data_IF_712604994104
#
_entry.id   IF_712604994104
#
_cell.length_a   1.000
_cell.length_b   1.000
_cell.length_c   1.000
_cell.angle_alpha   90.00
_cell.angle_beta   90.00
_cell.angle_gamma   90.00
#
_symmetry.space_group_name_H-M   'P 1'
#
loop_
_entity.id
_entity.type
_entity.pdbx_description
1 polymer ?
#
# COMPACT_ATOMS: atom_id res chain seq x y z
N UNK A 1 19.09 50.77 55.63
CA UNK A 1 17.60 50.37 56.92
C UNK A 1 16.85 49.56 56.43
N UNK A 2 16.57 48.39 56.74
CA UNK A 2 15.55 47.37 55.89
C UNK A 2 15.86 46.81 55.14
N UNK A 3 16.02 45.82 54.40
CA UNK A 3 16.12 44.47 55.12
C UNK A 3 14.74 43.72 54.39
N UNK A 4 14.76 42.94 53.17
CA UNK A 4 13.95 42.13 52.54
C UNK A 4 14.30 40.85 52.01
N UNK A 5 13.60 39.44 52.94
CA UNK A 5 14.20 38.44 52.38
C UNK A 5 13.79 37.82 51.40
N UNK A 6 14.75 37.34 50.46
CA UNK A 6 14.40 36.38 49.65
C UNK A 6 13.89 34.94 49.96
N UNK A 7 12.83 34.75 49.90
CA UNK A 7 12.40 33.13 49.77
C UNK A 7 12.66 32.14 48.92
N UNK A 8 13.35 31.18 48.69
CA UNK A 8 14.04 30.03 47.75
C UNK A 8 12.94 29.16 47.95
N UNK A 9 11.97 28.73 47.47
CA UNK A 9 11.47 27.96 47.04
C UNK A 9 12.03 26.93 45.92
N UNK A 10 12.59 25.67 46.54
CA UNK A 10 13.16 24.68 46.01
C UNK A 10 11.64 23.71 45.35
N UNK A 11 10.72 23.69 44.55
CA UNK A 11 10.58 22.41 44.34
C UNK A 11 11.14 21.14 43.64
N UNK A 12 10.91 19.96 44.34
CA UNK A 12 11.71 19.00 44.44
C UNK A 12 10.82 18.33 42.97
N UNK A 13 11.91 17.55 42.29
CA UNK A 13 11.93 16.64 41.06
C UNK A 13 11.36 15.17 41.70
N UNK A 14 10.34 15.29 41.75
CA UNK A 14 9.61 13.12 42.33
C UNK A 14 10.49 12.38 41.24
N UNK A 15 11.51 11.65 41.60
CA UNK A 15 12.12 10.59 41.03
C UNK A 15 10.70 9.65 40.49
N UNK A 16 10.65 9.74 39.11
CA UNK A 16 9.53 8.30 38.66
C UNK A 16 10.63 7.28 38.78
N UNK A 17 10.13 6.64 39.70
CA UNK A 17 10.87 5.15 39.53
C UNK A 17 9.97 3.90 38.23
N UNK A 18 11.12 3.48 37.45
CA UNK A 18 10.58 2.54 36.46
C UNK A 18 10.37 1.63 37.11
N UNK A 19 9.03 0.99 37.38
CA UNK A 19 9.04 -0.38 37.56
C UNK A 19 8.58 -1.36 36.50
N UNK A 20 10.10 -2.17 36.15
CA UNK A 20 10.51 -3.32 35.77
C UNK A 20 9.72 -4.70 36.31
N UNK A 21 8.68 -4.68 35.74
CA UNK A 21 7.66 -5.85 36.10
C UNK A 21 7.16 -6.39 34.72
N UNK A 22 8.36 -7.28 34.15
CA UNK A 22 7.84 -8.24 33.52
C UNK A 22 7.07 -9.35 33.83
N UNK A 23 5.65 -9.08 33.76
CA UNK A 23 4.84 -9.96 34.00
C UNK A 23 4.56 -10.64 32.28
N UNK A 24 4.98 -12.22 32.36
CA UNK A 24 4.73 -12.94 31.39
C UNK A 24 3.39 -13.65 32.52
N UNK A 25 2.77 -13.09 31.81
CA UNK A 25 1.08 -13.91 31.77
C UNK A 25 0.42 -13.93 30.68
N UNK A 26 0.65 -14.93 29.89
CA UNK A 26 0.13 -15.29 28.59
C UNK A 26 -1.41 -16.59 28.98
N UNK A 27 -2.24 -15.83 28.73
CA UNK A 27 -4.00 -16.05 28.85
C UNK A 27 -4.93 -15.20 29.36
N UNK A 28 -5.74 -15.60 28.30
CA UNK A 28 -7.26 -14.99 28.09
C UNK A 28 -7.17 -13.07 27.57
N UNK A 29 -6.06 -12.64 27.63
CA UNK A 29 -6.24 -11.02 27.21
C UNK A 29 -6.34 -11.13 25.94
N UNK A 30 -4.85 -11.73 25.18
CA UNK A 30 -4.62 -12.01 23.72
C UNK A 30 -5.71 -12.40 23.37
N UNK A 31 -6.10 -13.42 23.35
CA UNK A 31 -7.59 -14.07 22.47
C UNK A 31 -8.51 -13.09 22.11
N UNK A 32 -9.00 -11.96 22.78
CA UNK A 32 -9.31 -11.12 22.39
C UNK A 32 -9.16 -9.80 21.44
N UNK A 33 -7.59 -9.73 21.50
CA UNK A 33 -7.29 -8.26 20.37
C UNK A 33 -6.99 -9.05 19.19
N UNK A 34 -6.94 -8.43 18.16
CA UNK A 34 -6.72 -9.10 16.47
C UNK A 34 -5.78 -7.91 16.42
N UNK A 35 -4.58 -8.19 16.57
CA UNK A 35 -3.40 -6.95 16.07
C UNK A 35 -3.56 -7.42 14.36
N UNK A 36 -3.16 -5.85 13.55
CA UNK A 36 -2.99 -5.86 12.19
C UNK A 36 -2.05 -5.20 11.57
N UNK A 37 -0.99 -5.52 10.85
CA UNK A 37 -0.03 -4.79 10.20
C UNK A 37 -0.59 -4.63 8.74
N UNK A 38 -0.43 -3.24 8.35
CA UNK A 38 -1.41 -3.38 6.78
C UNK A 38 -0.76 -1.58 6.69
N UNK A 39 -1.24 -1.31 5.68
CA UNK A 39 -0.87 0.13 5.08
C UNK A 39 -1.81 0.89 5.32
N UNK A 40 -1.50 2.28 5.57
CA UNK A 40 -2.84 3.25 5.87
C UNK A 40 -3.89 2.89 4.73
N UNK A 41 -4.68 3.63 5.24
CA UNK A 41 -6.11 3.59 4.97
C UNK A 41 -6.88 2.27 4.20
N UNK A 42 -6.03 1.22 4.85
CA UNK A 42 -6.92 -0.48 4.51
C UNK A 42 -7.70 -0.81 5.44
N UNK A 43 -8.21 0.22 6.67
CA UNK A 43 -9.10 -0.10 7.74
C UNK A 43 -9.35 1.33 8.53
N UNK A 44 -10.52 1.18 9.12
CA UNK A 44 -11.01 2.57 9.36
C UNK A 44 -11.91 2.17 10.55
N UNK A 45 -11.75 3.15 11.16
CA UNK A 45 -12.30 3.02 12.86
C UNK A 45 -13.73 2.27 12.74
N UNK A 46 -14.73 2.60 11.65
CA UNK A 46 -15.95 1.36 11.19
C UNK A 46 -15.99 0.52 11.15
N UNK A 47 -14.89 0.23 10.04
CA UNK A 47 -14.98 -1.12 9.65
C UNK A 47 -14.69 -2.24 11.17
N UNK A 48 -13.62 -1.64 11.58
CA UNK A 48 -13.09 -2.16 13.10
C UNK A 48 -13.86 -2.56 13.93
N UNK A 49 -15.27 -1.30 14.16
CA UNK A 49 -16.25 -1.25 15.29
C UNK A 49 -17.13 -2.59 14.53
N UNK A 50 -17.38 -2.08 13.14
CA UNK A 50 -17.96 -3.68 12.78
C UNK A 50 -17.97 -5.03 13.17
N UNK A 51 -16.41 -5.59 13.12
CA UNK A 51 -15.88 -6.74 13.22
C UNK A 51 -15.91 -7.10 14.87
N UNK A 52 -15.79 -5.93 15.87
CA UNK A 52 -15.77 -5.33 16.98
C UNK A 52 -17.38 -6.29 17.52
N UNK A 53 -18.49 -5.44 17.27
CA UNK A 53 -19.55 -5.66 17.64
C UNK A 53 -20.04 -6.98 17.18
N UNK A 54 -19.42 -7.89 16.27
CA UNK A 54 -19.97 -8.53 15.61
C UNK A 54 -19.28 -10.04 16.04
N UNK A 55 -18.13 -10.23 16.80
CA UNK A 55 -16.79 -10.97 17.37
C UNK A 55 -16.97 -10.30 18.30
N UNK A 56 -16.70 -9.88 19.02
CA UNK A 56 -16.32 -9.29 20.32
C UNK A 56 -14.80 -9.50 20.15
N UNK A 57 -13.73 -9.00 19.30
CA UNK A 57 -12.65 -9.17 19.41
C UNK A 57 -12.35 -7.75 18.93
N UNK A 58 -11.33 -7.02 19.45
CA UNK A 58 -10.94 -5.84 19.59
C UNK A 58 -9.67 -5.72 18.66
N UNK A 59 -9.74 -4.20 17.68
CA UNK A 59 -8.81 -4.73 16.60
C UNK A 59 -7.77 -3.63 16.98
N UNK A 60 -6.67 -3.68 16.93
CA UNK A 60 -5.43 -2.96 16.53
C UNK A 60 -4.65 -2.79 15.72
N UNK A 61 -4.62 -2.01 14.93
CA UNK A 61 -3.81 -1.42 13.95
C UNK A 61 -2.18 -0.84 13.55
N UNK A 62 -1.55 -1.17 13.19
CA UNK A 62 -0.41 -0.58 12.93
C UNK A 62 -0.11 -0.65 11.58
N UNK A 63 0.99 0.19 10.82
CA UNK A 63 1.42 1.07 9.45
C UNK A 63 2.05 1.05 9.55
N UNK A 64 2.51 0.40 7.85
CA UNK A 64 4.09 0.08 7.45
C UNK A 64 3.80 1.25 6.03
N UNK A 65 4.75 1.94 5.61
CA UNK A 65 4.83 2.80 3.87
C UNK A 65 5.31 1.67 3.19
N UNK A 66 6.45 0.35 2.95
CA UNK A 66 6.41 0.14 2.45
C UNK A 66 6.22 -1.41 2.27
N UNK A 67 6.45 -2.56 1.46
CA UNK A 67 6.71 -3.86 1.95
C UNK A 67 8.05 -4.40 2.85
N UNK A 68 8.75 -3.53 2.27
CA UNK A 68 10.41 -3.55 2.44
C UNK A 68 10.58 -3.38 3.88
N UNK A 69 9.89 -2.61 4.58
CA UNK A 69 10.06 -1.81 6.20
C UNK A 69 9.46 -3.04 6.28
N UNK A 70 8.32 -3.49 6.06
CA UNK A 70 7.21 -4.80 6.69
C UNK A 70 7.89 -5.98 6.78
N UNK A 71 8.88 -6.29 6.31
CA UNK A 71 9.50 -7.50 5.89
C UNK A 71 11.02 -7.35 6.57
N UNK A 72 11.44 -6.26 6.87
CA UNK A 72 12.51 -5.76 7.37
C UNK A 72 12.03 -6.01 8.81
N UNK A 73 10.79 -5.69 9.80
CA UNK A 73 10.29 -5.25 10.83
C UNK A 73 10.33 -6.87 11.18
N UNK A 74 9.66 -8.03 10.44
CA UNK A 74 9.08 -9.43 10.63
C UNK A 74 10.81 -9.82 10.76
N UNK A 75 11.56 -9.72 9.75
CA UNK A 75 12.79 -10.28 10.09
C UNK A 75 13.99 -9.72 11.33
N UNK A 76 13.26 -9.16 12.02
CA UNK A 76 13.86 -8.55 13.00
C UNK A 76 13.44 -9.57 14.02
N UNK A 77 12.11 -10.12 14.26
CA UNK A 77 11.71 -10.40 15.41
C UNK A 77 10.39 -9.61 15.59
N UNK A 78 9.67 -8.67 14.87
CA UNK A 78 8.54 -8.07 15.20
C UNK A 78 7.20 -8.68 14.78
N UNK A 79 7.39 -9.95 14.43
CA UNK A 79 6.64 -10.29 14.21
C UNK A 79 5.38 -11.29 14.59
N UNK A 80 6.09 -11.35 15.84
CA UNK A 80 5.35 -12.08 17.20
C UNK A 80 4.02 -10.58 17.82
N UNK A 81 4.30 -9.77 17.26
CA UNK A 81 2.77 -8.93 17.21
C UNK A 81 1.55 -8.94 17.00
N UNK A 82 1.76 -9.74 15.53
CA UNK A 82 0.76 -9.29 14.27
C UNK A 82 0.35 -10.75 14.25
N UNK A 83 -1.00 -10.69 14.29
CA UNK A 83 -1.55 -11.89 13.94
C UNK A 83 -1.82 -11.97 12.17
N UNK A 84 -2.00 -10.60 11.80
CA UNK A 84 -2.21 -10.36 10.01
C UNK A 84 -1.41 -9.15 9.91
N UNK A 85 -0.88 -9.47 8.44
CA UNK A 85 -0.16 -8.59 7.92
C UNK A 85 -1.16 -8.53 6.28
N UNK A 86 -1.04 -7.22 6.01
CA UNK A 86 -1.51 -6.94 4.21
C UNK A 86 -0.35 -6.91 2.94
N UNK A 87 0.30 -7.48 3.08
CA UNK A 87 1.48 -7.62 1.69
C UNK A 87 0.78 -7.15 0.81
N UNK A 88 1.35 -6.93 -0.40
CA UNK A 88 1.33 -6.65 -1.49
C UNK A 88 1.74 -8.48 -2.41
N UNK A 89 1.05 -8.57 -3.54
CA UNK A 89 1.82 -10.02 -3.87
C UNK A 89 2.75 -10.26 -4.12
N UNK A 90 3.62 -9.73 -4.62
CA UNK A 90 4.94 -9.96 -4.95
C UNK A 90 5.90 -10.18 -3.53
N UNK A 91 5.42 -9.47 -2.49
CA UNK A 91 6.13 -9.94 -0.82
C UNK A 91 5.30 -10.87 -0.70
N UNK A 92 4.61 -11.20 -0.86
CA UNK A 92 3.80 -12.54 -0.63
C UNK A 92 4.73 -13.83 -0.94
N UNK A 93 5.00 -13.79 -2.16
CA UNK A 93 5.77 -14.84 -2.93
C UNK A 93 7.19 -14.89 -2.29
N UNK A 94 7.80 -13.73 -1.58
CA UNK A 94 9.27 -13.48 -1.20
C UNK A 94 8.86 -14.19 0.49
N UNK A 95 8.15 -13.94 1.11
CA UNK A 95 7.47 -14.21 2.53
C UNK A 95 7.45 -15.74 2.85
N UNK A 96 6.97 -16.37 1.73
CA UNK A 96 6.62 -17.96 1.31
C UNK A 96 7.91 -18.47 0.68
N UNK A 97 8.98 -17.80 0.14
CA UNK A 97 10.22 -18.45 0.15
C UNK A 97 10.99 -18.23 1.56
N UNK A 98 10.55 -17.61 1.99
CA UNK A 98 11.05 -17.20 3.53
C UNK A 98 10.95 -18.32 4.87
N UNK A 99 9.59 -18.91 4.37
CA UNK A 99 8.83 -19.28 5.53
C UNK A 99 8.36 -18.56 6.54
N UNK A 100 7.81 -17.32 6.23
CA UNK A 100 7.52 -16.45 6.88
C UNK A 100 5.96 -16.86 7.19
N UNK A 101 4.88 -17.19 5.66
CA UNK A 101 3.51 -17.26 6.26
C UNK A 101 3.25 -18.98 6.42
N UNK A 102 2.35 -18.78 7.18
CA UNK A 102 1.55 -20.18 7.59
C UNK A 102 0.91 -20.48 6.58
N UNK A 103 0.26 -21.76 6.50
CA UNK A 103 -0.71 -22.83 5.19
C UNK A 103 -2.03 -22.26 6.00
N UNK A 104 -3.04 -21.69 5.06
CA UNK A 104 -4.01 -21.37 5.17
C UNK A 104 -5.03 -22.74 5.52
N UNK A 105 -5.90 -22.83 6.25
CA UNK A 105 -6.73 -23.73 5.99
C UNK A 105 -8.09 -23.59 5.62
N UNK A 106 -8.24 -24.64 4.10
CA UNK A 106 -9.62 -24.46 3.68
C UNK A 106 -10.56 -24.47 4.00
N UNK A 107 -10.65 -25.17 5.34
CA UNK A 107 -12.01 -25.42 6.03
C UNK A 107 -12.21 -24.84 6.82
N UNK A 108 -11.75 -23.73 7.07
CA UNK A 108 -12.06 -22.38 7.82
C UNK A 108 -12.02 -21.25 7.19
N UNK A 109 -12.28 -21.31 5.88
CA UNK A 109 -12.01 -19.71 5.16
C UNK A 109 -13.66 -19.96 4.71
N UNK A 110 -14.69 -19.23 4.55
CA UNK A 110 -16.04 -18.90 4.14
C UNK A 110 -15.57 -17.48 3.20
N UNK A 111 -16.31 -18.15 1.40
CA UNK A 111 -16.29 -16.83 0.74
C UNK A 111 -15.10 -16.72 -0.47
N UNK A 112 -14.17 -17.78 -0.06
CA UNK A 112 -12.77 -17.84 -0.98
C UNK A 112 -13.77 -18.02 -2.75
N UNK A 113 -14.88 -18.72 -2.63
CA UNK A 113 -15.72 -19.22 -3.78
C UNK A 113 -16.38 -18.16 -4.74
N UNK A 114 -16.38 -16.82 -3.40
CA UNK A 114 -16.82 -15.64 -4.28
C UNK A 114 -15.72 -14.87 -4.95
N UNK A 115 -14.38 -15.16 -4.84
CA UNK A 115 -13.74 -14.68 -6.05
C UNK A 115 -13.09 -15.06 -7.17
N UNK A 116 -13.26 -13.25 -7.87
CA UNK A 116 -12.86 -13.38 -9.29
C UNK A 116 -11.94 -14.49 -9.82
N UNK A 117 -12.15 -15.23 -11.46
CA UNK A 117 -11.29 -16.72 -11.49
C UNK A 117 -9.81 -16.19 -11.68
N UNK A 118 -9.45 -14.43 -11.71
CA UNK A 118 -7.95 -14.08 -11.87
C UNK A 118 -7.55 -14.16 -10.18
N UNK A 119 -8.10 -14.14 -9.30
CA UNK A 119 -7.63 -14.29 -7.77
C UNK A 119 -7.86 -15.85 -7.20
N UNK A 120 -8.42 -16.86 -8.22
CA UNK A 120 -8.47 -18.02 -6.99
C UNK A 120 -7.07 -18.54 -7.48
N UNK A 121 -6.27 -18.13 -8.44
CA UNK A 121 -4.91 -19.62 -8.33
C UNK A 121 -4.61 -18.25 -9.01
N UNK A 122 -4.03 -17.88 -8.09
CA UNK A 122 -2.79 -16.34 -8.42
C UNK A 122 -1.25 -16.95 -8.71
N UNK A 123 -0.20 -16.36 -9.68
CA UNK A 123 0.38 -17.36 -9.88
C UNK A 123 1.44 -16.72 -8.54
N UNK A 124 1.58 -15.45 -7.61
CA UNK A 124 2.38 -15.16 -6.56
C UNK A 124 1.79 -16.60 -5.45
N UNK A 125 0.73 -17.10 -4.98
CA UNK A 125 0.51 -17.85 -4.67
C UNK A 125 -0.56 -19.03 -4.88
N UNK A 126 -0.16 -20.13 -5.85
CA UNK A 126 -0.88 -21.11 -6.48
C UNK A 126 -2.33 -21.54 -5.51
N UNK A 127 -3.34 -21.51 -5.82
CA UNK A 127 -4.44 -22.14 -4.92
C UNK A 127 -4.58 -21.29 -3.62
N UNK A 128 -4.06 -20.13 -3.39
CA UNK A 128 -4.07 -19.32 -2.65
C UNK A 128 -3.79 -19.96 -0.91
N UNK A 129 -2.38 -20.75 -0.92
CA UNK A 129 -2.45 -21.44 0.48
C UNK A 129 -1.61 -20.37 1.17
N UNK A 130 -1.55 -19.30 0.89
CA UNK A 130 -1.15 -19.01 1.86
C UNK A 130 -1.25 -17.53 2.52
N UNK A 131 -2.54 -16.96 1.16
CA UNK A 131 -2.74 -15.49 1.10
C UNK A 131 -4.36 -15.32 0.73
N UNK A 132 -5.20 -14.18 1.01
CA UNK A 132 -6.62 -14.04 0.20
C UNK A 132 -5.94 -13.27 -0.16
N UNK A 133 -6.39 -12.66 -1.37
CA UNK A 133 -6.53 -11.56 -2.45
C UNK A 133 -7.99 -10.80 -1.71
N UNK A 134 -7.26 -9.29 -1.25
CA UNK A 134 -8.45 -8.22 -0.47
C UNK A 134 -8.64 -7.10 -1.57
N UNK A 135 -7.57 -6.74 -1.89
CA UNK A 135 -7.84 -5.25 -2.96
C UNK A 135 -7.00 -5.37 -4.17
N UNK A 136 -7.45 -4.83 -5.19
CA UNK A 136 -6.30 -4.53 -6.51
C UNK A 136 -6.59 -3.60 -6.96
N UNK A 137 -5.45 -2.88 -7.60
CA UNK A 137 -5.46 -1.61 -7.90
C UNK A 137 -4.42 -1.56 -9.33
N UNK A 138 -4.20 -0.37 -9.91
CA UNK A 138 -3.47 0.45 -10.96
C UNK A 138 -2.26 1.42 -10.56
N UNK A 139 -1.62 1.38 -10.51
CA UNK A 139 -0.60 2.58 -10.43
C UNK A 139 -0.66 3.58 -11.85
N UNK A 140 -0.61 5.25 -11.66
CA UNK A 140 -0.91 6.10 -12.75
C UNK A 140 -0.71 7.73 -12.34
N UNK A 141 -0.66 8.36 -13.55
CA UNK A 141 -0.75 9.60 -13.05
C UNK A 141 -2.09 10.66 -12.65
N UNK A 142 -2.14 11.08 -11.02
CA UNK A 142 -3.10 11.95 -10.54
C UNK A 142 -2.44 13.41 -11.59
N UNK A 143 -3.77 14.51 -12.01
CA UNK A 143 -3.56 15.32 -11.92
C UNK A 143 -4.43 15.77 -11.92
N UNK A 144 -4.31 17.87 -11.34
CA UNK A 144 -5.00 18.77 -11.96
C UNK A 144 -6.01 19.15 -13.38
N UNK A 145 -6.54 19.05 -13.82
CA UNK A 145 -6.53 19.33 -15.31
C UNK A 145 -6.41 20.65 -15.83
N UNK A 146 -7.22 21.26 -14.86
CA UNK A 146 -6.81 23.14 -14.67
C UNK A 146 -5.40 23.80 -14.49
N UNK A 147 -4.29 22.77 -14.24
CA UNK A 147 -3.12 23.10 -13.54
C UNK A 147 -2.15 22.50 -14.68
N UNK A 148 -2.37 21.82 -15.58
CA UNK A 148 -1.96 20.54 -16.77
C UNK A 148 -1.98 21.33 -17.58
N UNK A 149 -0.88 21.69 -19.06
CA UNK A 149 -0.90 21.75 -20.56
C UNK A 149 -1.58 20.67 -21.38
N UNK A 150 -2.72 20.50 -21.78
CA UNK A 150 -3.06 19.27 -22.43
C UNK A 150 -3.57 17.89 -21.65
N UNK A 151 -3.67 16.62 -22.20
CA UNK A 151 -4.02 15.88 -21.43
C UNK A 151 -3.03 15.13 -21.25
N UNK A 152 -2.46 14.04 -19.94
CA UNK A 152 -1.24 13.19 -20.33
C UNK A 152 -1.70 12.21 -20.44
N UNK A 153 -1.14 11.47 -21.46
CA UNK A 153 -1.96 10.01 -21.91
C UNK A 153 -0.61 9.27 -21.77
N UNK A 154 0.64 9.57 -20.92
CA UNK A 154 1.48 8.39 -20.91
C UNK A 154 2.76 8.85 -19.93
N UNK A 155 3.54 8.02 -19.50
CA UNK A 155 4.62 8.47 -18.65
C UNK A 155 5.23 9.66 -19.26
N UNK A 156 5.60 9.95 -20.47
CA UNK A 156 6.46 10.72 -21.20
C UNK A 156 5.97 12.23 -21.00
N UNK A 157 4.74 12.19 -20.71
CA UNK A 157 4.68 13.72 -20.42
C UNK A 157 5.15 14.46 -19.28
N UNK A 158 5.60 13.87 -18.61
CA UNK A 158 6.10 14.69 -17.63
C UNK A 158 7.64 14.77 -17.88
N UNK A 159 8.04 14.32 -19.01
CA UNK A 159 9.49 14.43 -18.97
C UNK A 159 9.44 15.70 -20.27
N UNK A 160 8.53 15.21 -21.62
CA UNK A 160 8.19 16.19 -21.96
C UNK A 160 7.75 18.03 -21.48
N UNK A 161 7.09 17.79 -20.77
CA UNK A 161 6.65 19.13 -19.68
C UNK A 161 7.66 19.68 -18.48
N UNK A 162 8.69 18.78 -18.06
CA UNK A 162 9.08 18.74 -16.52
C UNK A 162 9.83 20.87 -16.48
N UNK A 163 9.67 21.23 -17.61
CA UNK A 163 10.54 23.11 -17.74
C UNK A 163 9.12 23.23 -16.79
N UNK A 164 7.95 23.57 -17.44
CA UNK A 164 6.28 23.69 -17.12
C UNK A 164 6.46 23.35 -15.73
N UNK A 165 6.47 22.16 -14.93
CA UNK A 165 6.08 21.33 -14.01
C UNK A 165 6.85 20.86 -12.87
N UNK A 166 8.03 22.32 -12.90
CA UNK A 166 9.16 22.56 -12.07
C UNK A 166 8.87 22.06 -10.48
N UNK A 167 8.94 21.42 -9.73
CA UNK A 167 8.52 21.80 -8.50
C UNK A 167 6.75 21.27 -8.37
N UNK A 168 6.57 21.35 -9.48
CA UNK A 168 5.34 21.06 -9.23
C UNK A 168 4.61 19.38 -9.66
N UNK A 169 5.48 18.38 -9.46
CA UNK A 169 5.47 16.99 -9.71
C UNK A 169 6.05 16.33 -8.84
N UNK A 170 5.45 15.11 -8.67
CA UNK A 170 5.98 13.94 -7.71
C UNK A 170 6.17 12.51 -8.53
N UNK A 171 7.16 11.61 -7.73
CA UNK A 171 6.91 10.48 -8.33
C UNK A 171 7.04 10.17 -6.77
N UNK A 172 6.69 8.40 -6.88
CA UNK A 172 6.46 7.80 -5.70
C UNK A 172 7.69 7.35 -5.08
N UNK A 173 7.85 7.37 -3.88
CA UNK A 173 9.41 6.56 -3.01
C UNK A 173 9.40 5.54 -3.16
N UNK A 174 8.70 4.40 -3.47
CA UNK A 174 8.27 3.29 -3.99
C UNK A 174 9.15 3.46 -5.13
N UNK A 175 10.49 2.21 -4.97
CA UNK A 175 12.04 1.75 -5.98
C UNK A 175 11.28 1.16 -7.13
N UNK A 176 10.48 0.25 -6.26
CA UNK A 176 9.80 -1.55 -7.55
C UNK A 176 8.69 0.04 -8.54
N UNK A 177 7.92 0.94 -7.87
CA UNK A 177 6.95 1.43 -8.82
C UNK A 177 7.05 2.90 -9.67
N UNK A 178 8.64 3.07 -8.87
CA UNK A 178 9.02 4.18 -9.99
C UNK A 178 9.87 4.11 -10.79
N UNK A 179 11.14 2.92 -10.37
CA UNK A 179 11.55 2.39 -11.61
C UNK A 179 10.95 1.76 -12.93
N UNK A 180 9.89 0.77 -12.34
CA UNK A 180 9.11 0.39 -13.53
C UNK A 180 8.14 1.33 -13.97
N UNK A 181 7.41 2.28 -13.94
CA UNK A 181 6.90 3.35 -14.68
C UNK A 181 8.28 3.62 -15.65
N UNK A 182 9.38 3.99 -15.27
CA UNK A 182 10.03 4.53 -16.27
C UNK A 182 10.64 2.98 -17.32
N UNK A 183 10.84 2.35 -17.09
CA UNK A 183 11.16 0.97 -17.71
C UNK A 183 10.07 0.88 -18.89
N UNK A 184 8.79 1.26 -18.61
CA UNK A 184 7.28 0.79 -19.33
C UNK A 184 7.49 2.57 -19.99
N UNK A 185 8.19 3.40 -19.72
CA UNK A 185 7.90 4.35 -20.67
C UNK A 185 9.42 4.73 -21.67
N UNK A 186 10.18 3.67 -21.42
CA UNK A 186 10.76 3.10 -22.53
C UNK A 186 11.13 1.93 -23.26
N UNK A 187 9.55 1.19 -22.98
CA UNK A 187 9.20 0.15 -24.04
C UNK A 187 9.84 -1.04 -23.26
N UNK A 188 10.05 -1.08 -21.87
CA UNK A 188 10.76 -2.38 -21.40
C UNK A 188 9.92 -2.78 -20.72
N UNK A 189 9.68 -4.06 -19.95
CA UNK A 189 9.08 -4.79 -18.51
C UNK A 189 9.07 -3.60 -17.64
N UNK A 190 7.49 -3.85 -16.99
CA UNK A 190 7.96 -3.29 -15.41
C UNK A 190 8.69 -4.18 -14.67
N UNK A 191 8.86 -5.28 -15.23
CA UNK A 191 10.11 -6.04 -14.01
C UNK A 191 11.54 -6.58 -14.77
N UNK A 192 11.91 -5.69 -15.87
CA UNK A 192 13.01 -5.61 -16.30
C UNK A 192 14.13 -5.96 -15.33
N UNK A 193 15.11 -7.38 -15.42
CA UNK A 193 16.04 -7.55 -14.54
C UNK A 193 17.21 -7.51 -15.68
N UNK A 194 17.28 -6.58 -16.79
CA UNK A 194 18.90 -6.59 -17.19
C UNK A 194 19.74 -5.76 -17.13
N UNK A 195 20.67 -5.31 -16.86
CA UNK A 195 21.08 -4.04 -16.38
C UNK A 195 21.46 -3.26 -17.10
N UNK A 196 20.88 -3.37 -18.48
CA UNK A 196 21.19 -2.06 -19.37
C UNK A 196 20.47 -1.55 -19.38
N UNK A 197 19.01 -2.09 -18.84
CA UNK A 197 18.16 -1.38 -19.01
C UNK A 197 17.40 -0.40 -18.08
N UNK A 198 18.03 -1.18 -17.15
CA UNK A 198 17.93 -0.48 -15.39
C UNK A 198 18.94 0.78 -15.43
N UNK A 199 20.00 0.85 -15.76
CA UNK A 199 20.84 1.72 -16.26
C UNK A 199 20.15 2.64 -16.92
N UNK A 200 19.55 2.76 -17.99
CA UNK A 200 18.92 3.72 -18.97
C UNK A 200 17.86 4.26 -17.94
N UNK A 201 16.55 3.44 -17.76
CA UNK A 201 15.69 3.93 -15.97
C UNK A 201 16.54 4.67 -15.31
N UNK A 202 17.42 4.24 -14.97
CA UNK A 202 18.30 5.18 -13.87
C UNK A 202 18.82 6.71 -14.63
N UNK A 203 19.11 6.70 -15.41
CA UNK A 203 19.62 8.24 -16.13
C UNK A 203 18.70 9.03 -16.39
N UNK A 204 17.63 8.20 -16.76
CA UNK A 204 16.32 8.70 -17.01
C UNK A 204 15.78 9.61 -15.94
N UNK A 205 15.68 8.52 -14.76
CA UNK A 205 15.53 9.19 -13.35
C UNK A 205 16.09 10.53 -12.79
N UNK A 206 17.44 10.46 -13.00
CA UNK A 206 18.40 11.37 -13.11
C UNK A 206 18.05 12.88 -13.68
N UNK A 207 17.83 12.78 -14.95
CA UNK A 207 17.23 13.65 -15.60
C UNK A 207 15.94 14.33 -15.24
N UNK A 208 15.04 13.78 -14.87
CA UNK A 208 13.69 14.39 -14.01
C UNK A 208 14.12 14.99 -12.94
N UNK A 209 14.95 14.23 -11.77
CA UNK A 209 14.87 14.27 -10.96
C UNK A 209 15.10 16.07 -10.13
N UNK A 210 15.72 16.69 -10.75
CA UNK A 210 15.88 18.19 -10.79
C UNK A 210 14.53 19.36 -10.95
N UNK A 211 13.53 18.75 -11.99
CA UNK A 211 11.98 19.07 -11.86
C UNK A 211 11.24 18.44 -10.43
N UNK A 212 11.32 17.06 -10.19
CA UNK A 212 10.37 17.12 -8.99
C UNK A 212 10.37 17.96 -7.60
N UNK A 213 9.13 17.91 -7.42
CA UNK A 213 9.45 18.04 -5.71
C UNK A 213 9.97 17.27 -4.61
N UNK A 214 9.36 16.40 -4.57
CA UNK A 214 10.22 15.17 -4.09
C UNK A 214 9.76 14.09 -4.62
N UNK A 215 10.03 12.75 -3.87
CA UNK A 215 9.65 11.71 -4.21
C UNK A 215 8.59 11.36 -2.85
N UNK A 216 7.46 10.87 -2.74
CA UNK A 216 6.83 10.75 -2.22
C UNK A 216 5.74 9.25 -2.39
N UNK A 217 5.21 8.67 -1.29
CA UNK A 217 3.82 8.06 -1.98
C UNK A 217 2.44 8.06 -0.98
N UNK A 218 3.03 9.30 0.19
CA UNK A 218 1.50 9.60 1.02
C UNK A 218 2.04 11.19 0.89
N UNK A 219 0.55 11.75 1.31
CA UNK A 219 0.57 13.37 1.75
C UNK A 219 0.78 14.50 0.75
N UNK A 220 0.66 13.99 -0.67
CA UNK A 220 0.57 15.02 -2.11
C UNK A 220 -1.12 15.24 -1.73
N UNK A 221 -1.84 15.17 -1.24
CA UNK A 221 -3.69 15.21 -1.67
C UNK A 221 -3.84 16.80 -1.26
N UNK A 222 -3.07 17.37 0.20
CA UNK A 222 -3.23 18.40 0.44
C UNK A 222 -3.05 19.64 -0.63
N UNK A 223 -2.00 19.16 -1.50
CA UNK A 223 -0.64 20.23 -2.20
C UNK A 223 -1.40 19.95 -3.42
N UNK A 224 -1.99 19.32 -3.82
CA UNK A 224 -2.37 18.66 -5.51
C UNK A 224 -3.98 19.72 -5.08
N UNK A 225 -4.73 19.33 -4.29
CA UNK A 225 -5.78 20.24 -4.04
C UNK A 225 -5.88 21.68 -3.88
N UNK A 226 -4.81 21.86 -3.25
CA UNK A 226 -4.16 23.62 -3.15
C UNK A 226 -3.83 24.31 -4.15
N UNK A 227 -2.83 23.20 -4.90
CA UNK A 227 -2.01 23.76 -6.41
C UNK A 227 -0.74 23.82 -6.15
N UNK A 228 -0.51 23.48 -4.78
CA UNK A 228 1.33 23.45 -4.98
C UNK A 228 1.99 22.31 -5.86
N UNK A 229 1.04 21.27 -5.77
CA UNK A 229 1.51 20.26 -7.15
C UNK A 229 0.65 20.20 -8.19
N UNK A 230 0.49 19.94 -9.41
CA UNK A 230 -0.05 19.74 -10.72
C UNK A 230 -0.44 18.36 -11.16
N UNK A 231 0.30 17.63 -10.57
CA UNK A 231 0.45 15.92 -11.56
C UNK A 231 1.68 14.92 -10.11
N UNK A 232 0.66 13.93 -9.83
CA UNK A 232 1.66 13.17 -9.36
C UNK A 232 1.49 11.78 -9.63
N UNK A 233 2.35 11.11 -9.32
CA UNK A 233 2.27 9.50 -9.81
C UNK A 233 1.71 8.85 -8.45
N UNK A 234 0.94 8.39 -8.26
CA UNK A 234 -0.22 7.49 -7.72
C UNK A 234 -0.94 6.67 -7.66
N UNK A 235 -1.14 5.57 -6.44
CA UNK A 235 -2.13 4.38 -6.88
C UNK A 235 -3.57 5.03 -6.88
N UNK A 236 -4.28 4.03 -7.40
CA UNK A 236 -5.49 4.69 -7.95
C UNK A 236 -6.40 4.51 -6.73
N UNK A 237 -5.64 3.53 -5.58
CA UNK A 237 -7.07 4.07 -4.57
C UNK A 237 -6.89 5.70 -3.79
N UNK A 238 -6.00 6.06 -3.95
CA UNK A 238 -6.07 7.49 -3.18
C UNK A 238 -6.57 8.32 -4.71
N UNK A 239 -6.08 8.32 -5.65
CA UNK A 239 -6.76 8.91 -7.08
C UNK A 239 -8.23 8.98 -6.97
N UNK A 240 -9.03 7.84 -7.23
CA UNK A 240 -10.30 7.90 -7.01
C UNK A 240 -10.58 8.33 -5.72
N UNK A 241 -10.33 8.51 -4.34
CA UNK A 241 -10.69 9.61 -3.57
C UNK A 241 -10.93 10.51 -3.79
N UNK A 242 -9.37 11.43 -4.52
CA UNK A 242 -9.48 12.86 -4.78
C UNK A 242 -10.23 12.76 -6.19
N UNK A 243 -10.59 12.09 -7.41
CA UNK A 243 -11.58 12.25 -8.11
C UNK A 243 -12.73 12.56 -8.14
N UNK A 244 -13.20 11.67 -6.48
CA UNK A 244 -14.58 11.76 -6.13
C UNK A 244 -14.67 13.14 -5.54
N UNK A 245 -13.56 13.75 -4.62
CA UNK A 245 -13.81 14.46 -3.64
C UNK A 245 -13.98 15.99 -4.68
N UNK A 246 -12.88 16.38 -6.03
CA UNK A 246 -13.60 17.36 -6.81
C UNK A 246 -13.23 17.24 -8.06
N UNK A 247 -13.70 17.47 -8.88
CA UNK A 247 -13.94 17.51 -10.70
C UNK A 247 -12.92 17.90 -11.16
N UNK A 248 -12.09 18.90 -10.38
CA UNK A 248 -10.42 19.07 -11.12
C UNK A 248 -9.56 18.75 -11.13
N UNK A 249 -9.61 17.07 -10.63
CA UNK A 249 -8.51 15.82 -10.62
C UNK A 249 -8.94 14.92 -11.40
N UNK A 250 -8.10 14.18 -12.16
CA UNK A 250 -8.12 13.34 -13.42
C UNK A 250 -7.13 12.51 -13.16
N UNK A 251 -7.63 10.79 -13.20
CA UNK A 251 -6.44 9.93 -13.36
C UNK A 251 -6.58 9.15 -14.35
N UNK A 252 -4.83 8.94 -14.62
CA UNK A 252 -4.89 8.00 -15.98
C UNK A 252 -4.42 6.50 -15.53
N UNK A 253 -4.15 5.19 -16.10
CA UNK A 253 -2.94 4.57 -16.31
C UNK A 253 -2.90 4.85 -17.34
N UNK A 254 -0.83 5.36 -17.52
CA UNK A 254 -0.36 5.07 -18.87
C UNK A 254 -0.75 4.26 -20.09
N UNK A 255 -0.35 4.73 -20.85
CA UNK A 255 -0.72 3.88 -22.43
C UNK A 255 0.29 3.30 -23.01
N UNK A 256 1.42 3.83 -21.92
CA UNK A 256 2.36 2.27 -22.44
C UNK A 256 2.66 1.35 -21.44
N UNK A 257 1.85 1.20 -20.25
CA UNK A 257 0.99 0.33 -19.20
C UNK A 257 1.83 1.04 -17.77
N UNK A 258 1.38 -0.39 -16.75
CA UNK A 258 1.85 0.54 -15.25
C UNK A 258 1.73 -0.92 -14.85
N UNK A 259 1.76 -0.96 -13.48
CA UNK A 259 1.71 -1.67 -12.77
C UNK A 259 0.12 -1.94 -12.07
N UNK A 260 -0.12 -3.36 -11.88
CA UNK A 260 -1.40 -4.07 -11.27
C UNK A 260 -0.90 -4.67 -9.74
N UNK A 261 -1.18 -4.50 -9.24
CA UNK A 261 -0.99 -4.49 -7.70
C UNK A 261 -2.12 -5.13 -7.09
N UNK A 262 -1.94 -6.37 -6.02
CA UNK A 262 -2.74 -6.93 -5.69
C UNK A 262 -2.06 -7.04 -4.20
N UNK A 263 -3.01 -6.92 -3.22
CA UNK A 263 -2.48 -6.91 -2.02
C UNK A 263 -3.59 -7.84 -1.01
N UNK A 264 -3.62 -8.76 -0.36
CA UNK A 264 -3.53 -10.07 0.53
C UNK A 264 -3.81 -9.96 1.67
N UNK A 265 -4.23 -10.36 2.18
CA UNK A 265 -4.25 -10.99 3.89
C UNK A 265 -3.45 -12.13 4.08
N UNK A 266 -2.37 -12.22 5.02
CA UNK A 266 -1.91 -12.95 5.26
C UNK A 266 -1.42 -13.12 6.86
N UNK A 267 -1.61 -14.61 7.22
CA UNK A 267 -1.21 -14.84 8.46
C UNK A 267 0.16 -14.93 8.53
N UNK A 268 0.91 -14.48 9.55
CA UNK A 268 2.53 -15.14 9.98
C UNK A 268 3.10 -16.70 10.73
N UNK A 269 3.72 -16.90 10.96
CA UNK A 269 4.12 -18.55 11.26
C UNK A 269 3.85 -18.06 12.65
N UNK A 270 4.54 -16.39 13.11
CA UNK A 270 4.73 -16.33 14.58
C UNK A 270 3.38 -15.65 15.07
N UNK A 271 2.53 -15.74 14.12
CA UNK A 271 1.08 -15.02 14.77
C UNK A 271 0.42 -15.27 15.78
N UNK A 272 0.26 -14.61 16.89
CA UNK A 272 -0.40 -14.74 18.16
C UNK A 272 -1.75 -15.35 18.76
N UNK A 273 -2.46 -14.80 17.72
CA UNK A 273 -3.84 -15.12 17.70
C UNK A 273 -4.62 -15.51 16.44
N UNK A 274 -4.20 -17.09 15.91
CA UNK A 274 -4.75 -17.35 14.71
C UNK A 274 -5.69 -17.39 14.78
N UNK A 275 -6.44 -17.35 15.43
CA UNK A 275 -8.50 -18.06 15.50
C UNK A 275 -8.78 -16.51 15.00
N UNK A 276 -8.67 -15.38 15.85
CA UNK A 276 -9.13 -13.94 15.67
C UNK A 276 -8.14 -13.37 14.26
N UNK A 277 -7.48 -13.84 13.67
CA UNK A 277 -7.47 -13.81 11.97
C UNK A 277 -7.77 -14.19 11.17
N UNK A 278 -8.79 -15.79 11.62
CA UNK A 278 -9.38 -16.55 10.68
C UNK A 278 -11.23 -16.09 10.50
N UNK A 279 -11.27 -15.18 11.72
CA UNK A 279 -12.23 -14.31 12.01
C UNK A 279 -12.41 -13.48 11.27
N UNK A 280 -11.34 -12.51 10.98
CA UNK A 280 -11.37 -11.23 10.32
C UNK A 280 -11.40 -11.45 8.71
N UNK A 281 -10.30 -12.09 8.91
CA UNK A 281 -9.94 -13.06 7.16
C UNK A 281 -12.04 -13.52 6.49
N UNK A 282 -12.51 -13.97 7.43
CA UNK A 282 -14.00 -14.64 7.12
C UNK A 282 -14.91 -13.36 7.13
N UNK A 283 -14.90 -12.61 8.14
CA UNK A 283 -15.24 -11.18 8.12
C UNK A 283 -15.16 -10.22 6.30
N UNK A 284 -13.92 -10.52 6.71
CA UNK A 284 -13.51 -9.35 4.80
C UNK A 284 -13.75 -10.13 3.89
N UNK A 285 -14.15 -11.58 3.65
CA UNK A 285 -14.92 -12.17 3.02
C UNK A 285 -16.37 -12.02 2.51
N UNK A 286 -17.19 -11.61 3.68
CA UNK A 286 -18.30 -11.17 3.12
C UNK A 286 -18.85 -10.19 2.33
N UNK A 287 -19.46 -10.62 1.10
CA UNK A 287 -19.78 -9.56 0.29
C UNK A 287 -20.61 -8.50 0.45
N UNK A 288 -21.12 -7.78 1.83
CA UNK A 288 -21.70 -6.66 2.12
C UNK A 288 -20.48 -5.89 2.82
N UNK A 289 -19.44 -7.00 3.72
CA UNK A 289 -18.04 -6.07 4.56
C UNK A 289 -17.37 -5.77 3.39
N UNK A 290 -16.76 -6.73 2.58
CA UNK A 290 -16.74 -6.27 1.47
C UNK A 290 -16.36 -5.01 0.51
N UNK A 291 -18.36 -5.08 -0.03
CA UNK A 291 -18.75 -4.01 -0.77
C UNK A 291 -18.69 -2.29 0.41
N UNK A 292 -18.75 -2.71 1.58
CA UNK A 292 -18.51 -1.46 2.13
C UNK A 292 -17.21 -1.11 2.25
N UNK A 293 -16.29 -2.17 2.50
CA UNK A 293 -15.01 -1.85 2.61
C UNK A 293 -14.37 -0.86 0.81
N UNK A 294 -15.09 -1.42 -0.18
CA UNK A 294 -15.03 -0.56 -1.77
C UNK A 294 -15.05 0.74 -1.75
N UNK A 295 -16.54 0.65 -1.08
CA UNK A 295 -17.16 2.21 -0.88
C UNK A 295 -16.54 3.27 0.22
N UNK A 296 -16.08 2.59 1.11
CA UNK A 296 -15.19 3.58 2.22
C UNK A 296 -13.69 3.43 1.91
N UNK A 297 -12.89 3.09 1.23
CA UNK A 297 -11.88 3.07 1.38
C UNK A 297 -11.03 3.03 -0.17
N UNK A 298 -12.01 3.30 -1.45
CA UNK A 298 -11.85 3.20 -2.41
C UNK A 298 -10.66 2.46 -3.30
N UNK A 299 -10.94 0.98 -2.91
CA UNK A 299 -10.58 0.40 -4.18
C UNK A 299 -11.08 -1.14 -4.52
N UNK A 300 -10.55 -1.73 -6.11
CA UNK A 300 -11.17 -2.73 -6.32
C UNK A 300 -11.14 -4.02 -5.80
N UNK A 301 -12.45 -4.52 -5.82
CA UNK A 301 -12.20 -5.84 -4.54
C UNK A 301 -12.49 -7.15 -5.83
N UNK A 302 -11.43 -7.78 -5.78
CA UNK A 302 -11.18 -9.30 -6.05
C UNK A 302 -12.75 -10.18 -5.49
N UNK A 303 -13.51 -9.80 -4.93
CA UNK A 303 -14.89 -10.19 -4.75
C UNK A 303 -16.28 -10.17 -5.56
N UNK A 304 -15.92 -11.35 -6.28
CA UNK A 304 -17.42 -11.20 -7.99
C UNK A 304 -18.86 -10.57 -6.86
N UNK A 305 -18.84 -11.00 -6.00
CA UNK A 305 -20.15 -10.92 -5.52
C UNK A 305 -20.48 -9.29 -4.56
N UNK A 306 -19.42 -9.35 -4.27
CA UNK A 306 -19.32 -7.98 -3.73
C UNK A 306 -19.73 -6.78 -5.05
N UNK A 307 -18.39 -7.13 -6.25
CA UNK A 307 -18.89 -5.82 -7.19
C UNK A 307 -20.44 -6.27 -7.53
N UNK A 308 -20.57 -7.10 -7.88
CA UNK A 308 -22.26 -7.28 -8.18
C UNK A 308 -22.96 -6.52 -7.23
N UNK A 309 -22.96 -6.35 -6.12
CA UNK A 309 -23.66 -5.05 -5.24
C UNK A 309 -23.03 -3.88 -5.79
N UNK A 310 -22.17 -3.67 -5.68
CA UNK A 310 -21.90 -1.89 -6.24
C UNK A 310 -22.75 -1.53 -6.76
N UNK A 311 -22.78 -0.02 -6.71
CA UNK A 311 -23.47 0.88 -7.60
C UNK A 311 -23.15 0.84 -8.73
N UNK A 312 -24.08 0.82 -10.05
CA UNK A 312 -23.63 1.23 -11.54
C UNK A 312 -22.26 2.50 -11.43
N UNK A 313 -22.53 3.92 -10.80
CA UNK A 313 -21.67 4.79 -10.39
C UNK A 313 -20.05 3.69 -10.64
N UNK A 314 -19.91 3.24 -8.85
CA UNK A 314 -18.70 2.68 -8.95
C UNK A 314 -18.18 1.68 -9.85
N UNK A 315 -19.58 0.70 -10.50
CA UNK A 315 -18.71 -0.81 -11.74
C UNK A 315 -18.00 0.39 -13.15
N UNK A 316 -19.00 1.30 -13.26
CA UNK A 316 -18.65 1.71 -14.50
C UNK A 316 -17.27 2.50 -14.40
N UNK A 317 -16.77 2.73 -13.65
CA UNK A 317 -15.90 3.57 -13.08
C UNK A 317 -14.35 3.10 -13.36
N UNK A 318 -13.46 3.45 -14.45
CA UNK A 318 -13.08 2.71 -15.14
C UNK A 318 -11.71 3.14 -14.75
N UNK A 319 -11.17 3.89 -13.59
CA UNK A 319 -10.36 4.43 -13.11
C UNK A 319 -9.73 3.11 -11.61
N UNK A 320 -11.49 3.09 -11.53
CA UNK A 320 -11.50 1.77 -10.20
C UNK A 320 -10.86 0.44 -10.70
N UNK A 321 -12.13 0.22 -11.98
CA UNK A 321 -11.97 -1.37 -12.79
C UNK A 321 -11.46 -0.79 -14.16
N UNK A 322 -10.05 -0.62 -14.62
CA UNK A 322 -10.03 -0.66 -15.99
C UNK A 322 -10.62 -1.70 -16.46
N UNK A 323 -10.81 -1.14 -18.24
CA UNK A 323 -10.85 -2.50 -19.03
C UNK A 323 -9.59 -3.16 -19.30
N UNK A 324 -10.27 -4.34 -19.96
CA UNK A 324 -9.24 -5.38 -20.29
C UNK A 324 -8.40 -4.87 -21.40
N UNK A 325 -8.54 -3.79 -22.15
CA UNK A 325 -7.46 -3.31 -22.92
C UNK A 325 -6.56 -2.85 -22.15
N UNK A 326 -6.89 -1.84 -21.12
CA UNK A 326 -5.85 -1.12 -20.20
C UNK A 326 -5.10 -2.15 -19.54
N UNK A 327 -5.57 -3.17 -18.67
CA UNK A 327 -5.02 -4.00 -18.64
C UNK A 327 -3.76 -5.31 -18.70
N UNK A 328 -4.05 -5.01 -20.49
CA UNK A 328 -3.06 -5.74 -21.55
C UNK A 328 -1.98 -5.45 -21.08
N UNK A 329 -1.87 -3.93 -20.95
CA UNK A 329 -0.36 -3.97 -21.40
C UNK A 329 0.49 -3.16 -19.81
N UNK A 330 -0.08 -3.41 -18.52
CA UNK A 330 -0.24 -3.43 -17.78
C UNK A 330 0.41 -5.02 -16.82
N UNK A 331 1.51 -4.87 -16.14
CA UNK A 331 2.42 -5.68 -15.31
C UNK A 331 2.03 -5.61 -13.62
N UNK A 332 1.35 -7.36 -13.06
CA UNK A 332 2.18 -7.11 -11.40
C UNK A 332 3.64 -7.08 -11.69
N UNK A 333 4.02 -6.95 -10.51
CA UNK A 333 5.49 -6.53 -9.37
C UNK A 333 5.45 -7.86 -9.65
N UNK A 334 6.68 -8.88 -10.36
CA UNK A 334 7.67 -9.57 -9.51
C UNK A 334 8.76 -9.86 -8.86
N UNK A 335 8.95 -10.56 -8.03
CA UNK A 335 10.15 -11.04 -7.09
C UNK A 335 11.47 -10.76 -8.17
N UNK A 336 12.14 -10.40 -6.89
CA UNK A 336 13.53 -10.01 -7.96
C UNK A 336 14.58 -11.06 -7.53
N UNK A 337 15.44 -11.39 -8.10
CA UNK A 337 16.69 -12.35 -7.60
C UNK A 337 17.77 -11.23 -6.97
N UNK A 338 18.65 -11.77 -6.19
CA UNK A 338 19.39 -10.79 -4.87
C UNK A 338 20.16 -9.58 -5.71
N UNK A 339 20.75 -10.77 -7.01
CA UNK A 339 21.17 -9.38 -7.81
C UNK A 339 21.27 -8.25 -8.65
N UNK A 340 19.46 -8.36 -8.17
CA UNK A 340 18.99 -7.66 -9.54
C UNK A 340 18.48 -6.44 -8.55
N UNK A 341 18.09 -7.24 -7.27
CA UNK A 341 17.80 -6.18 -5.85
C UNK A 341 18.84 -5.44 -5.61
N UNK A 342 20.09 -5.91 -5.61
CA UNK A 342 20.88 -5.03 -4.75
C UNK A 342 21.14 -3.66 -5.77
N UNK A 343 20.97 -4.00 -7.25
CA UNK A 343 21.12 -3.07 -7.97
C UNK A 343 19.97 -1.23 -7.98
N UNK A 344 19.04 -2.42 -8.10
CA UNK A 344 17.44 -1.25 -7.93
C UNK A 344 17.74 -0.49 -6.36
N UNK A 345 18.23 -0.53 -5.13
CA UNK A 345 18.73 -0.72 -4.48
C UNK A 345 19.82 0.32 -4.36
N UNK A 346 20.62 0.38 -5.34
CA UNK A 346 21.94 1.12 -5.62
C UNK A 346 21.45 2.07 -6.22
N UNK A 347 20.98 2.31 -7.19
CA UNK A 347 20.25 3.16 -8.31
C UNK A 347 19.32 4.00 -7.38
N UNK A 348 18.51 3.30 -6.79
CA UNK A 348 17.43 4.31 -6.04
C UNK A 348 18.09 5.15 -4.63
N UNK A 349 19.17 4.69 -4.13
CA UNK A 349 20.00 5.20 -2.87
C UNK A 349 20.35 6.33 -3.88
N UNK A 350 21.23 6.58 -4.92
CA UNK A 350 22.26 7.45 -5.81
C UNK A 350 21.08 8.28 -6.10
N UNK A 351 19.86 8.37 -6.63
CA UNK A 351 18.85 8.77 -6.88
C UNK A 351 18.30 9.73 -5.36
N UNK A 352 18.23 9.54 -4.69
CA UNK A 352 17.54 10.25 -3.50
C UNK A 352 18.29 10.60 -2.19
N UNK A 353 19.92 10.04 -2.33
CA UNK A 353 20.73 10.74 -1.90
C UNK A 353 21.71 12.03 -2.16
N UNK A 354 20.84 12.02 -3.71
CA UNK A 354 22.38 13.16 -4.43
C UNK A 354 21.34 14.56 -4.51
#
# INVERSE_FOLDING_TARGET
MAGGALSNCRGGISDVQSDDTAATTGGEGDAKTLHIYTWADYTNDELAAKFTDKTGIDVVVDIYDSNETMLAKMQAGGGDAYSLIYPSDYMVQQMIELGMLSELDPARLTGMENMLDKWQDPVYDPKNVHSVPFSWGTTGLLYNKDAVSGTPEDWDYLWDNQSDLARQMTLLEDVRETMGAVLKSLGYSYNSSDPDELKEAYERLVEIKPALAKFMSFGYEDALLGGDLSIVMAYSVDAISLTLEDDRMEYIVPASGSSVWTDTIVVPTSAPNVDAAYEWINFMLEPEVSTFAVESLSFATPNAKSFDMLSDELKNNEDLFPSEEVLAVCEGIAPLDKETSDLYDEYWTQITSA
#
